data_IF_962690342913
#
_entry.id   IF_962690342913
#
_cell.length_a   1.000
_cell.length_b   1.000
_cell.length_c   1.000
_cell.angle_alpha   90.00
_cell.angle_beta   90.00
_cell.angle_gamma   90.00
#
_symmetry.space_group_name_H-M   'P 1'
#
loop_
_entity.id
_entity.type
_entity.pdbx_description
1 polymer ?
#
# COMPACT_ATOMS: atom_id res chain seq x y z
N UNK A 1 35.48 3.15 24.37
CA UNK A 1 34.62 3.83 24.69
C UNK A 1 33.43 3.68 25.04
N UNK A 2 33.18 2.55 25.40
CA UNK A 2 31.78 1.68 25.35
C UNK A 2 31.30 2.17 27.10
N UNK A 3 31.86 2.82 27.82
CA UNK A 3 32.05 2.70 29.35
C UNK A 3 31.22 4.48 29.77
N UNK A 4 30.16 4.61 29.46
CA UNK A 4 29.85 6.09 29.25
C UNK A 4 28.92 6.27 28.31
N UNK A 5 28.27 5.31 27.61
CA UNK A 5 27.58 5.14 26.68
C UNK A 5 26.43 4.88 27.08
N UNK A 6 24.85 4.70 27.02
CA UNK A 6 23.63 4.16 27.71
C UNK A 6 23.10 3.60 26.04
N UNK A 7 22.68 2.75 25.91
CA UNK A 7 21.84 2.60 24.39
C UNK A 7 20.71 3.11 24.94
N UNK A 8 20.36 3.41 23.77
CA UNK A 8 19.12 4.35 23.75
C UNK A 8 18.30 3.67 22.44
N UNK A 9 17.16 2.74 23.06
CA UNK A 9 16.24 1.78 22.01
C UNK A 9 15.11 2.68 21.44
N UNK A 10 15.53 2.99 19.98
CA UNK A 10 14.36 3.80 19.44
C UNK A 10 13.59 2.15 18.47
N UNK A 11 12.55 2.73 18.50
CA UNK A 11 11.31 1.56 18.51
C UNK A 11 10.36 2.02 16.83
N UNK A 12 10.82 1.33 16.04
CA UNK A 12 10.04 1.51 14.81
C UNK A 12 8.69 2.45 15.33
N UNK A 13 7.90 3.62 14.31
CA UNK A 13 6.81 3.97 15.18
C UNK A 13 5.75 3.43 14.25
N UNK A 14 4.52 3.79 14.67
CA UNK A 14 3.27 2.91 14.51
C UNK A 14 3.35 3.87 13.04
N UNK A 15 1.75 3.19 12.69
CA UNK A 15 1.40 3.88 11.18
C UNK A 15 0.80 5.57 11.29
N UNK A 16 0.12 5.12 12.53
CA UNK A 16 -0.31 6.26 12.65
C UNK A 16 0.48 7.53 12.97
N UNK A 17 1.69 7.17 13.67
CA UNK A 17 2.40 8.08 13.79
C UNK A 17 3.62 8.43 12.60
N UNK A 18 3.76 7.44 11.78
CA UNK A 18 3.69 7.68 10.85
C UNK A 18 3.48 8.71 10.01
N UNK A 19 1.79 8.31 9.43
CA UNK A 19 1.39 9.32 9.06
C UNK A 19 1.47 10.83 9.04
N UNK A 20 1.59 11.10 10.43
CA UNK A 20 2.06 12.37 11.10
C UNK A 20 3.11 12.95 10.86
N UNK A 21 4.21 11.78 10.87
CA UNK A 21 5.86 12.22 10.46
C UNK A 21 5.29 12.37 9.07
N UNK A 22 4.93 12.00 7.77
CA UNK A 22 4.59 12.46 6.44
C UNK A 22 4.11 13.26 6.27
N UNK A 23 3.11 13.48 7.27
CA UNK A 23 2.07 14.91 7.31
C UNK A 23 3.41 16.56 8.04
N UNK A 24 4.53 16.16 8.50
CA UNK A 24 5.33 17.24 9.17
C UNK A 24 6.01 17.39 8.09
N UNK A 25 6.83 16.31 7.06
CA UNK A 25 7.88 16.56 6.33
C UNK A 25 7.07 16.41 4.83
N UNK A 26 5.98 16.37 4.60
CA UNK A 26 5.71 16.24 3.02
C UNK A 26 5.65 18.00 2.55
N UNK A 27 5.34 19.25 3.12
CA UNK A 27 5.60 20.51 2.47
C UNK A 27 7.11 20.70 2.29
N UNK A 28 8.25 20.00 2.85
CA UNK A 28 9.24 19.82 1.93
C UNK A 28 9.72 19.14 0.53
N UNK A 29 8.71 18.58 0.55
CA UNK A 29 8.86 17.48 -0.90
C UNK A 29 7.79 18.11 -1.92
N UNK A 30 7.00 18.67 -1.57
CA UNK A 30 6.03 19.37 -2.22
C UNK A 30 6.50 20.43 -3.07
N UNK A 31 7.60 21.23 -2.11
CA UNK A 31 8.26 22.16 -2.95
C UNK A 31 9.39 21.76 -3.15
N UNK A 32 9.55 20.61 -3.48
CA UNK A 32 11.20 20.02 -3.75
C UNK A 32 10.74 19.54 -5.24
N UNK A 33 9.49 18.75 -5.46
CA UNK A 33 9.28 18.03 -6.41
C UNK A 33 8.12 19.15 -7.37
N UNK A 34 7.47 20.48 -6.67
CA UNK A 34 6.46 21.44 -7.44
C UNK A 34 5.27 20.63 -7.58
N UNK A 35 4.59 19.49 -6.75
CA UNK A 35 3.84 18.65 -6.44
C UNK A 35 2.96 18.92 -5.43
N UNK A 36 1.46 17.93 -4.69
CA UNK A 36 0.92 18.48 -3.78
C UNK A 36 0.59 16.83 -3.33
N UNK A 37 0.75 16.76 -2.19
CA UNK A 37 0.68 15.25 -1.62
C UNK A 37 -0.86 15.51 -1.14
N UNK A 38 -2.18 14.39 -1.33
CA UNK A 38 -3.44 14.40 -0.90
C UNK A 38 -3.29 13.81 0.33
N UNK A 39 -4.00 13.83 1.53
CA UNK A 39 -3.91 13.34 2.72
C UNK A 39 -4.16 11.78 2.29
N UNK A 40 -4.85 11.42 1.43
CA UNK A 40 -5.10 10.17 1.28
C UNK A 40 -3.85 9.45 0.72
N UNK A 41 -2.94 10.02 0.22
CA UNK A 41 -1.47 9.09 -0.82
C UNK A 41 -0.81 9.39 0.92
N UNK A 42 -0.79 10.52 1.87
CA UNK A 42 0.08 10.08 2.99
C UNK A 42 -0.28 9.04 3.71
N UNK A 43 -1.42 8.41 3.81
CA UNK A 43 -2.14 7.73 4.69
C UNK A 43 -2.16 6.15 3.87
N UNK A 44 -1.81 5.99 2.57
CA UNK A 44 -1.42 4.95 1.77
C UNK A 44 0.13 4.62 1.62
N UNK A 45 0.91 5.58 1.29
CA UNK A 45 2.19 5.78 1.96
C UNK A 45 2.64 4.81 3.12
N UNK A 46 2.17 5.50 3.82
CA UNK A 46 2.17 4.58 5.40
C UNK A 46 1.94 3.08 5.70
N UNK A 47 0.34 2.80 5.28
CA UNK A 47 -0.44 1.62 5.21
C UNK A 47 -0.04 0.40 4.36
N UNK A 48 0.25 0.89 2.74
CA UNK A 48 0.68 -0.12 1.90
C UNK A 48 1.85 -0.48 1.75
N UNK A 49 3.02 0.67 2.26
CA UNK A 49 4.41 0.02 2.81
C UNK A 49 4.60 -0.79 4.23
N UNK A 50 3.97 -0.13 4.72
CA UNK A 50 3.61 -1.59 6.04
C UNK A 50 3.30 -2.45 5.65
N UNK A 51 2.36 -2.94 5.08
CA UNK A 51 1.37 -4.31 4.17
C UNK A 51 2.76 -5.29 3.42
N UNK A 52 2.90 -4.22 2.37
CA UNK A 52 3.88 -4.87 1.23
C UNK A 52 5.14 -4.90 1.06
N UNK A 53 5.94 -3.60 1.80
CA UNK A 53 7.37 -3.67 2.01
C UNK A 53 7.89 -4.15 3.54
N UNK A 54 8.25 -5.31 3.61
CA UNK A 54 8.61 -6.01 4.75
C UNK A 54 9.89 -6.05 4.86
N UNK A 55 10.77 -5.84 4.41
CA UNK A 55 12.21 -5.65 4.16
C UNK A 55 12.21 -4.84 4.99
N UNK A 56 11.83 -3.55 4.96
CA UNK A 56 12.46 -2.09 5.83
C UNK A 56 11.85 -1.84 6.77
N UNK A 57 11.76 -1.09 7.30
CA UNK A 57 11.35 -0.10 8.70
C UNK A 57 10.69 0.44 8.27
N UNK A 58 9.21 1.26 8.94
CA UNK A 58 8.69 2.46 8.84
C UNK A 58 9.86 3.86 9.76
N UNK A 59 9.62 5.30 10.08
CA UNK A 59 9.02 5.53 8.47
C UNK A 59 9.91 5.76 7.62
N UNK A 60 11.28 5.12 7.67
CA UNK A 60 11.44 5.49 6.14
C UNK A 60 11.31 4.52 4.74
N UNK A 61 10.66 3.74 5.07
CA UNK A 61 10.17 3.01 3.70
C UNK A 61 8.90 3.80 2.88
N UNK A 62 8.06 4.64 4.12
CA UNK A 62 7.08 5.34 3.31
C UNK A 62 7.43 6.61 2.91
N UNK A 63 8.67 6.66 3.17
CA UNK A 63 9.47 8.15 3.17
C UNK A 63 9.66 8.30 1.51
N UNK A 64 10.49 7.10 1.24
CA UNK A 64 11.33 6.69 -0.27
C UNK A 64 9.63 6.61 -0.99
N UNK A 65 9.02 6.22 -0.52
CA UNK A 65 7.74 5.52 -1.33
C UNK A 65 7.07 7.03 -1.92
N UNK A 66 6.73 7.63 -0.74
CA UNK A 66 6.20 9.36 -0.88
C UNK A 66 7.48 10.51 -1.97
N UNK A 67 8.57 9.84 -1.87
CA UNK A 67 9.63 10.65 -2.51
C UNK A 67 9.60 10.41 -3.79
N UNK A 68 9.63 8.82 -4.31
CA UNK A 68 9.64 8.30 -5.74
C UNK A 68 8.21 8.69 -6.27
N UNK A 69 7.42 8.81 -5.22
CA UNK A 69 5.70 8.97 -6.44
C UNK A 69 6.11 10.28 -6.62
N UNK A 70 6.41 11.42 -5.78
CA UNK A 70 6.23 12.74 -6.43
C UNK A 70 7.03 13.19 -7.02
N UNK A 71 8.35 12.38 -7.49
CA UNK A 71 9.40 11.98 -8.63
C UNK A 71 8.60 11.97 -9.84
N UNK A 72 7.89 10.85 -9.60
CA UNK A 72 7.21 10.15 -11.04
C UNK A 72 6.11 11.39 -11.81
N UNK A 73 4.97 11.89 -10.50
CA UNK A 73 3.81 12.98 -10.70
C UNK A 73 5.18 14.31 -11.36
N UNK A 74 6.10 14.83 -10.75
CA UNK A 74 6.46 15.63 -11.52
C UNK A 74 7.13 15.58 -12.89
N UNK A 75 7.28 14.38 -13.52
CA UNK A 75 7.72 14.15 -14.58
C UNK A 75 6.72 13.71 -15.88
N UNK A 76 5.42 13.63 -15.22
CA UNK A 76 3.98 13.32 -15.78
C UNK A 76 3.06 14.84 -16.15
N UNK A 77 3.76 15.71 -15.04
CA UNK A 77 2.76 16.97 -14.72
C UNK A 77 4.08 18.08 -15.90
N UNK A 78 4.82 17.67 -16.34
CA UNK A 78 5.71 18.54 -16.91
C UNK A 78 4.82 18.17 -18.71
N UNK A 79 4.57 17.05 -18.28
CA UNK A 79 3.37 16.88 -19.94
C UNK A 79 1.91 16.71 -20.00
N UNK A 80 1.61 18.09 -18.78
CA UNK A 80 -0.10 18.65 -18.57
C UNK A 80 -0.80 17.86 -18.02
N UNK A 81 -0.22 16.79 -16.82
CA UNK A 81 -0.62 15.94 -16.31
C UNK A 81 -1.10 16.77 -14.92
N UNK A 82 -1.81 16.11 -13.80
CA UNK A 82 -2.42 16.95 -12.67
C UNK A 82 -1.37 16.98 -11.54
N UNK A 83 -0.77 17.90 -10.90
CA UNK A 83 0.67 17.57 -10.05
C UNK A 83 0.12 17.09 -8.48
N UNK A 84 -0.68 16.50 -8.42
CA UNK A 84 -1.15 16.45 -7.01
C UNK A 84 -1.36 14.29 -7.21
N UNK A 85 -0.79 13.93 -6.33
CA UNK A 85 0.01 12.46 -6.05
C UNK A 85 -1.41 12.29 -4.69
N UNK A 86 -2.00 11.37 -5.44
CA UNK A 86 -3.25 10.47 -5.11
C UNK A 86 -2.65 9.16 -4.29
N UNK A 87 -3.50 8.35 -3.81
CA UNK A 87 -3.30 6.70 -3.57
C UNK A 87 -3.39 5.90 -4.19
N UNK A 88 -3.44 6.28 -6.14
CA UNK A 88 -3.55 5.52 -6.69
C UNK A 88 -1.84 5.66 -7.39
N UNK A 89 -1.46 6.79 -7.42
CA UNK A 89 0.00 6.96 -7.85
C UNK A 89 1.36 6.44 -6.93
N UNK A 90 0.16 6.06 -5.31
CA UNK A 90 1.30 5.26 -4.49
C UNK A 90 1.36 3.34 -4.52
N UNK A 91 -0.40 3.38 -5.38
CA UNK A 91 -0.20 1.70 -5.39
C UNK A 91 0.59 1.50 -6.34
N UNK A 92 0.80 2.45 -7.48
CA UNK A 92 1.39 1.77 -8.34
C UNK A 92 2.97 2.04 -8.56
N UNK A 93 3.42 2.88 -7.50
CA UNK A 93 4.67 2.40 -7.06
C UNK A 93 5.00 1.99 -6.43
N UNK A 94 4.65 1.15 -5.08
CA UNK A 94 4.45 -0.22 -4.77
C UNK A 94 4.29 -1.40 -5.95
N UNK A 95 3.33 -1.24 -6.57
CA UNK A 95 3.31 -2.52 -7.35
C UNK A 95 4.40 -2.52 -8.26
N UNK A 96 5.15 -1.81 -8.64
CA UNK A 96 6.53 -1.73 -9.23
C UNK A 96 7.65 -2.20 -8.17
N UNK A 97 7.48 -1.67 -6.83
CA UNK A 97 8.46 -2.33 -6.35
C UNK A 97 8.52 -3.87 -5.67
N UNK A 98 7.13 -4.14 -5.75
CA UNK A 98 7.03 -5.50 -5.07
C UNK A 98 6.50 -6.39 -6.28
N UNK A 99 6.46 -5.91 -7.43
CA UNK A 99 5.89 -6.91 -8.57
C UNK A 99 4.47 -7.70 -8.26
N UNK A 100 3.88 -6.98 -7.44
CA UNK A 100 2.17 -7.23 -7.24
C UNK A 100 1.38 -6.22 -7.63
N UNK A 101 0.51 -6.57 -8.50
CA UNK A 101 -0.13 -4.99 -8.57
C UNK A 101 -1.68 -4.90 -7.96
N UNK A 102 -1.29 -3.86 -7.05
CA UNK A 102 -2.16 -3.74 -5.93
C UNK A 102 -3.67 -2.76 -6.73
N UNK A 103 -3.70 -2.03 -7.40
CA UNK A 103 -4.49 -1.57 -7.78
C UNK A 103 -5.58 -2.55 -8.32
N UNK A 104 -4.56 -4.13 -9.13
CA UNK A 104 -6.07 -4.44 -10.04
C UNK A 104 -6.63 -5.68 -8.88
N UNK A 105 -5.77 -5.90 -8.13
CA UNK A 105 -6.12 -7.48 -7.04
C UNK A 105 -7.42 -6.66 -6.16
N UNK A 106 -7.25 -5.33 -5.74
CA UNK A 106 -8.84 -5.67 -5.06
C UNK A 106 -9.98 -5.55 -5.95
N UNK A 107 -9.99 -5.03 -7.13
CA UNK A 107 -11.30 -5.36 -7.82
C UNK A 107 -11.13 -6.88 -8.49
N UNK A 108 -9.88 -7.42 -9.06
CA UNK A 108 -10.04 -8.78 -9.23
C UNK A 108 -10.14 -9.33 -7.86
N UNK A 109 -9.69 -9.36 -6.92
CA UNK A 109 -10.19 -9.97 -5.56
C UNK A 109 -11.85 -9.89 -5.08
N UNK A 110 -12.38 -9.29 -5.29
CA UNK A 110 -13.67 -8.93 -5.34
C UNK A 110 -14.38 -9.70 -6.18
N UNK A 111 -14.04 -9.22 -7.35
CA UNK A 111 -14.81 -10.19 -8.47
C UNK A 111 -14.64 -11.75 -8.46
N UNK A 112 -13.57 -12.10 -8.13
CA UNK A 112 -13.19 -13.20 -7.66
C UNK A 112 -13.80 -14.08 -6.75
N UNK A 113 -13.81 -13.08 -5.56
CA UNK A 113 -14.92 -13.94 -4.75
C UNK A 113 -16.23 -13.66 -5.11
N UNK A 114 -16.87 -13.16 -5.96
CA UNK A 114 -18.39 -13.16 -6.44
C UNK A 114 -17.85 -14.51 -7.36
N UNK A 115 -17.17 -14.88 -8.06
CA UNK A 115 -16.72 -15.82 -9.25
C UNK A 115 -16.53 -17.35 -8.43
N UNK A 116 -15.56 -17.21 -6.91
CA UNK A 116 -15.08 -18.35 -6.56
C UNK A 116 -15.99 -20.18 -6.45
N UNK A 117 -17.16 -19.87 -6.07
CA UNK A 117 -17.85 -21.01 -5.99
C UNK A 117 -18.07 -21.65 -7.42
N UNK A 118 -18.11 -20.82 -8.70
CA UNK A 118 -18.46 -21.02 -10.23
C UNK A 118 -17.22 -21.63 -10.44
N UNK A 119 -16.16 -21.11 -10.25
CA UNK A 119 -14.33 -21.58 -10.90
C UNK A 119 -14.24 -22.38 -9.90
N UNK A 120 -14.54 -23.01 -8.57
CA UNK A 120 -13.77 -24.00 -8.45
C UNK A 120 -15.03 -25.28 -8.65
N UNK A 121 -16.01 -25.52 -9.03
CA UNK A 121 -17.07 -26.33 -10.02
C UNK A 121 -16.81 -26.55 -10.88
N UNK A 122 -15.95 -25.78 -11.71
CA UNK A 122 -15.21 -26.27 -13.07
C UNK A 122 -14.47 -27.19 -12.45
N UNK A 123 -13.54 -27.28 -11.60
CA UNK A 123 -11.96 -27.92 -11.00
C UNK A 123 -12.67 -29.31 -10.40
N UNK A 124 -13.76 -29.02 -9.33
CA UNK A 124 -13.95 -30.16 -8.67
C UNK A 124 -15.53 -30.67 -8.78
N UNK A 125 -15.68 -31.92 -9.53
CA UNK A 125 -17.04 -32.89 -9.88
C UNK A 125 -17.40 -33.28 -8.55
N UNK A 126 -18.74 -33.25 -8.36
CA UNK A 126 -19.91 -33.96 -7.72
C UNK A 126 -19.53 -33.37 -6.22
N UNK A 127 -18.86 -32.27 -5.61
CA UNK A 127 -18.66 -32.00 -4.72
C UNK A 127 -19.56 -30.88 -4.48
N UNK A 128 -20.95 -30.01 -4.86
CA UNK A 128 -21.10 -28.76 -5.09
C UNK A 128 -21.36 -28.57 -3.50
N UNK A 129 -21.72 -29.65 -2.09
CA UNK A 129 -22.03 -28.98 -1.48
C UNK A 129 -20.65 -28.45 -0.09
N UNK A 130 -19.79 -29.06 -0.80
CA UNK A 130 -18.31 -29.01 -0.04
C UNK A 130 -17.39 -27.44 -0.52
N UNK A 131 -17.68 -27.12 -1.92
CA UNK A 131 -17.13 -26.31 -2.65
C UNK A 131 -17.92 -25.13 -2.28
N UNK A 132 -19.33 -25.06 -2.05
CA UNK A 132 -20.46 -23.67 -1.54
C UNK A 132 -19.80 -23.83 0.06
N UNK A 133 -19.30 -24.73 0.70
CA UNK A 133 -19.06 -24.56 2.19
C UNK A 133 -17.64 -23.86 2.33
N UNK A 134 -16.71 -23.93 1.64
CA UNK A 134 -15.47 -23.62 1.39
C UNK A 134 -15.74 -21.95 0.75
N UNK A 135 -16.29 -21.58 -0.53
CA UNK A 135 -16.37 -20.18 -0.85
C UNK A 135 -17.31 -19.38 0.01
N UNK A 136 -18.12 -20.34 0.84
CA UNK A 136 -19.06 -19.37 1.84
C UNK A 136 -17.61 -18.75 3.06
N UNK A 137 -16.60 -19.76 3.68
CA UNK A 137 -16.05 -19.34 4.91
C UNK A 137 -15.10 -18.36 4.07
N UNK A 138 -14.50 -18.59 2.79
CA UNK A 138 -13.53 -17.71 2.48
C UNK A 138 -13.97 -16.53 2.05
N UNK A 139 -15.35 -16.38 1.64
CA UNK A 139 -16.29 -15.14 1.62
C UNK A 139 -16.40 -14.26 3.15
N UNK A 140 -16.60 -14.74 3.86
CA UNK A 140 -16.81 -14.59 5.35
C UNK A 140 -15.73 -13.98 5.97
N UNK A 141 -14.23 -14.90 5.96
CA UNK A 141 -12.96 -14.09 6.38
C UNK A 141 -12.40 -12.89 5.38
N UNK A 142 -12.71 -12.89 4.45
CA UNK A 142 -12.55 -11.30 3.64
C UNK A 142 -13.46 -10.27 4.15
N UNK A 143 -14.71 -10.72 4.06
CA UNK A 143 -15.94 -9.17 4.91
C UNK A 143 -15.62 -9.15 5.59
N UNK A 144 -14.40 -9.91 6.76
CA UNK A 144 -14.35 -9.40 8.29
C UNK A 144 -12.97 -8.95 8.45
N UNK A 145 -12.30 -7.99 7.54
CA UNK A 145 -10.97 -7.25 7.53
C UNK A 145 -11.17 -6.27 7.39
#
# INVERSE_FOLDING_TARGET
>A
MERRLQPLMVKEPSIDETIEILRAIAPGYEKHHGIVYSDSSLMAAAKLSERYVNDRFLPDKAIDLLDEAGALVHIDAAYGDSHVVTESTIADVISEWSNIPIGQLEIEETDRLIQLEEEMTVRVKGQSRAVKAVARAIRRARAGL
#
